data_IF_225023252802
#
_entry.id   IF_225023252802
#
_cell.length_a   1.000
_cell.length_b   1.000
_cell.length_c   1.000
_cell.angle_alpha   90.00
_cell.angle_beta   90.00
_cell.angle_gamma   90.00
#
_symmetry.space_group_name_H-M   'P 1'
#
loop_
_entity.id
_entity.type
_entity.pdbx_description
1 polymer ?
#
# COMPACT_ATOMS: atom_id res chain seq x y z
N UNK A 1 -40.14 -2.16 -32.34
CA UNK A 1 -39.98 -1.04 -31.57
C UNK A 1 -38.62 -1.81 -30.68
N UNK A 2 -37.66 -1.02 -31.61
CA UNK A 2 -36.27 -1.37 -31.37
C UNK A 2 -36.05 -1.38 -29.73
N UNK A 3 -35.17 -2.05 -28.92
CA UNK A 3 -34.89 -2.25 -27.62
C UNK A 3 -33.74 -1.04 -27.24
N UNK A 4 -33.99 0.32 -26.83
CA UNK A 4 -32.80 0.88 -26.26
C UNK A 4 -31.89 0.21 -25.61
N UNK A 5 -30.45 -0.15 -26.15
CA UNK A 5 -29.32 -0.63 -24.98
C UNK A 5 -28.98 0.38 -24.00
N UNK A 6 -29.33 0.37 -22.70
CA UNK A 6 -29.10 0.71 -21.58
C UNK A 6 -27.55 0.66 -21.51
N UNK A 7 -26.91 1.78 -21.64
CA UNK A 7 -25.41 1.67 -21.66
C UNK A 7 -25.06 1.64 -20.03
N UNK A 8 -25.09 0.68 -19.29
CA UNK A 8 -24.36 0.71 -18.17
C UNK A 8 -22.77 1.90 -18.03
N UNK A 9 -22.85 2.83 -17.24
CA UNK A 9 -21.85 3.03 -17.14
C UNK A 9 -20.81 2.43 -16.06
N UNK A 10 -19.66 2.33 -16.70
CA UNK A 10 -18.64 1.78 -16.18
C UNK A 10 -18.28 2.39 -14.70
N UNK A 11 -18.76 2.00 -13.65
CA UNK A 11 -18.46 2.72 -12.25
C UNK A 11 -16.53 3.36 -12.55
N UNK A 12 -16.45 4.56 -12.47
CA UNK A 12 -15.24 5.32 -12.46
C UNK A 12 -14.39 4.43 -11.93
N UNK A 13 -13.38 4.47 -12.82
CA UNK A 13 -11.77 3.86 -12.59
C UNK A 13 -11.40 3.98 -10.99
N UNK A 14 -11.65 2.87 -10.59
CA UNK A 14 -10.70 2.68 -9.26
C UNK A 14 -9.11 3.46 -8.96
N UNK A 15 -9.24 4.41 -8.15
CA UNK A 15 -8.01 5.02 -7.72
C UNK A 15 -6.92 4.06 -8.38
N UNK A 16 -5.95 4.52 -8.97
CA UNK A 16 -4.45 3.24 -8.98
C UNK A 16 -3.99 2.62 -8.27
N UNK A 17 -4.56 1.67 -7.88
CA UNK A 17 -3.81 0.79 -6.44
C UNK A 17 -2.47 0.79 -6.46
N UNK A 18 -1.75 1.09 -7.30
CA UNK A 18 -0.52 1.33 -7.34
C UNK A 18 -0.32 2.94 -6.56
N UNK A 19 -0.24 3.90 -6.51
CA UNK A 19 -0.50 5.01 -5.30
C UNK A 19 -0.97 4.81 -3.95
N UNK A 20 -0.16 5.22 -3.29
CA UNK A 20 -0.51 5.48 -1.69
C UNK A 20 -1.66 6.37 -1.69
N UNK A 21 -2.70 6.45 -0.93
CA UNK A 21 -3.62 7.36 -0.69
C UNK A 21 -2.78 8.33 0.40
N UNK A 22 -3.57 9.72 0.73
CA UNK A 22 -3.01 10.51 1.35
C UNK A 22 -3.60 10.05 2.49
N UNK A 23 -2.78 10.10 3.77
CA UNK A 23 -3.43 10.23 4.94
C UNK A 23 -4.34 11.59 5.28
N UNK A 24 -5.40 11.36 5.85
CA UNK A 24 -6.50 12.24 6.43
C UNK A 24 -5.73 13.55 6.84
N UNK A 25 -4.64 13.35 7.48
CA UNK A 25 -3.95 14.71 8.14
C UNK A 25 -2.50 14.97 7.22
N UNK A 26 -3.34 15.24 6.05
CA UNK A 26 -1.98 15.52 5.72
C UNK A 26 -2.33 17.52 4.60
N UNK A 27 -3.72 17.73 5.05
CA UNK A 27 -4.00 19.28 4.72
C UNK A 27 -4.08 19.95 6.53
N UNK A 28 -3.02 19.21 7.36
CA UNK A 28 -3.02 19.47 8.50
C UNK A 28 -2.69 21.21 9.02
N UNK A 29 -2.95 22.04 10.05
CA UNK A 29 -2.50 23.09 10.83
C UNK A 29 -1.13 23.02 10.84
N UNK A 30 -0.34 24.39 10.87
CA UNK A 30 1.22 24.58 11.39
C UNK A 30 1.22 23.98 13.00
N UNK A 31 2.32 23.15 12.80
CA UNK A 31 2.65 22.42 14.20
C UNK A 31 2.01 21.13 14.06
N UNK A 32 1.42 20.60 13.35
CA UNK A 32 1.06 18.73 13.18
C UNK A 32 1.24 18.66 12.30
N UNK A 33 1.39 16.73 12.32
CA UNK A 33 2.39 15.93 11.57
C UNK A 33 0.71 15.59 10.64
N UNK A 34 1.81 15.94 9.20
CA UNK A 34 0.75 15.62 8.16
C UNK A 34 0.88 14.12 7.49
N UNK A 35 1.03 13.00 9.25
CA UNK A 35 0.86 11.32 8.60
C UNK A 35 0.19 10.78 9.71
N UNK A 36 0.05 11.60 11.13
CA UNK A 36 -1.21 11.01 12.20
C UNK A 36 -1.68 12.06 12.68
N UNK A 37 -1.43 13.52 12.26
CA UNK A 37 -2.33 14.24 12.84
C UNK A 37 -2.11 15.39 13.81
N UNK A 38 -1.12 14.60 14.73
CA UNK A 38 -0.66 14.73 15.94
C UNK A 38 0.60 15.91 15.92
N UNK A 39 0.82 16.60 17.04
CA UNK A 39 1.30 18.42 17.38
C UNK A 39 2.92 17.41 17.48
N UNK A 40 3.59 18.37 16.62
CA UNK A 40 5.39 18.33 16.72
C UNK A 40 5.74 18.95 17.73
N UNK A 41 5.77 17.86 18.95
CA UNK A 41 6.57 18.42 20.24
C UNK A 41 8.19 18.55 19.98
N UNK A 42 8.78 19.67 20.14
CA UNK A 42 10.52 19.73 20.82
C UNK A 42 10.28 21.13 21.57
N UNK A 43 11.10 20.46 23.01
CA UNK A 43 11.93 21.27 23.64
C UNK A 43 10.42 21.44 24.81
N UNK A 44 9.39 20.53 24.60
CA UNK A 44 7.62 20.62 25.60
C UNK A 44 6.67 21.78 24.91
N UNK A 45 7.45 22.08 23.95
CA UNK A 45 6.47 23.20 22.88
C UNK A 45 6.37 22.77 21.44
N UNK A 46 4.85 22.80 21.24
CA UNK A 46 4.78 22.97 19.48
C UNK A 46 5.70 23.43 18.64
N UNK A 47 6.13 22.89 17.83
CA UNK A 47 7.47 23.38 16.59
C UNK A 47 6.09 23.84 15.39
N UNK A 48 5.76 24.63 15.36
CA UNK A 48 5.07 25.27 14.04
C UNK A 48 5.48 25.22 12.78
N UNK A 49 7.39 25.16 12.69
CA UNK A 49 7.62 25.16 11.56
C UNK A 49 7.78 23.56 10.66
N UNK A 50 7.43 22.43 11.78
CA UNK A 50 7.61 21.37 11.44
C UNK A 50 6.15 21.06 10.95
N UNK A 51 6.25 19.97 10.49
CA UNK A 51 4.82 19.02 9.70
C UNK A 51 5.36 17.47 9.98
N UNK A 52 6.22 16.98 10.14
CA UNK A 52 6.63 15.61 10.24
C UNK A 52 7.06 15.05 11.72
N UNK A 53 6.93 14.11 12.76
CA UNK A 53 7.61 13.29 13.49
C UNK A 53 8.51 12.41 12.69
N UNK A 54 9.98 12.70 12.99
CA UNK A 54 10.93 11.87 12.27
C UNK A 54 10.21 10.36 12.00
N UNK A 55 9.03 9.40 12.85
CA UNK A 55 8.90 8.10 12.35
C UNK A 55 8.08 8.34 11.74
N UNK A 56 7.52 9.42 11.99
CA UNK A 56 6.35 9.40 10.75
C UNK A 56 6.74 9.62 9.41
N UNK A 57 7.38 10.14 9.09
CA UNK A 57 8.35 10.65 7.54
C UNK A 57 8.89 9.70 7.55
N UNK A 58 9.76 8.54 8.11
CA UNK A 58 10.10 7.34 7.57
C UNK A 58 8.87 6.17 7.52
N UNK A 59 7.91 6.08 7.85
CA UNK A 59 6.42 5.15 7.49
C UNK A 59 6.47 6.26 5.85
N UNK A 60 6.27 7.14 5.83
CA UNK A 60 5.74 8.10 4.34
C UNK A 60 6.56 7.52 3.78
N UNK A 61 7.91 7.75 4.00
CA UNK A 61 8.92 7.45 2.62
C UNK A 61 8.95 5.67 2.21
N UNK A 62 8.81 4.76 3.14
CA UNK A 62 8.49 3.68 2.97
C UNK A 62 7.65 3.05 1.83
N UNK A 63 6.64 3.76 2.38
CA UNK A 63 5.04 3.68 1.57
C UNK A 63 5.18 4.20 0.44
N UNK A 64 6.20 5.16 0.06
CA UNK A 64 5.92 5.54 -1.02
C UNK A 64 7.28 6.10 -2.00
N UNK A 65 8.34 5.14 -1.84
CA UNK A 65 9.48 4.91 -1.98
C UNK A 65 10.52 3.99 -2.35
N UNK A 66 10.31 2.88 -3.41
CA UNK A 66 11.06 1.33 -3.12
C UNK A 66 12.42 1.59 -2.69
N UNK A 67 13.33 2.24 -2.95
CA UNK A 67 14.56 2.55 -2.59
C UNK A 67 14.46 2.15 -0.75
N UNK A 68 13.45 3.49 -0.06
CA UNK A 68 13.60 3.31 1.43
C UNK A 68 12.86 1.69 1.85
N UNK A 69 11.98 1.43 1.12
CA UNK A 69 11.28 0.18 1.72
C UNK A 69 12.24 -1.02 1.58
N UNK A 70 12.54 -1.00 0.22
CA UNK A 70 14.07 -1.85 -0.36
C UNK A 70 15.12 -2.02 1.15
N UNK A 71 15.71 -0.72 1.41
CA UNK A 71 16.43 -0.37 2.38
C UNK A 71 15.49 -0.68 3.98
N UNK A 72 14.61 -0.84 4.33
CA UNK A 72 14.39 -1.08 5.19
C UNK A 72 13.97 -2.44 5.15
N UNK A 73 13.79 -3.54 4.69
CA UNK A 73 12.98 -4.82 4.51
C UNK A 73 14.52 -5.87 4.26
N UNK A 74 15.35 -5.40 3.49
CA UNK A 74 17.16 -6.07 3.89
C UNK A 74 17.81 -5.76 4.98
N UNK A 75 17.50 -4.36 6.49
CA UNK A 75 17.55 -4.49 7.06
C UNK A 75 17.09 -5.11 8.58
N UNK A 76 15.43 -4.96 7.99
CA UNK A 76 14.42 -5.62 9.17
C UNK A 76 14.58 -7.14 8.89
N UNK A 77 14.83 -7.74 7.84
CA UNK A 77 14.54 -9.25 7.49
C UNK A 77 16.87 -9.81 7.23
N UNK A 78 17.24 -9.10 7.79
CA UNK A 78 18.79 -9.66 7.52
C UNK A 78 19.11 -10.26 6.43
N UNK A 79 18.73 -9.77 5.42
CA UNK A 79 19.02 -10.49 4.28
C UNK A 79 18.44 -12.06 4.24
N UNK A 80 17.33 -12.36 4.49
CA UNK A 80 16.42 -13.43 4.65
C UNK A 80 15.53 -13.40 3.77
N UNK A 81 14.94 -14.24 3.01
CA UNK A 81 14.00 -14.45 1.86
C UNK A 81 12.99 -15.34 3.64
N UNK A 82 11.59 -14.64 2.87
CA UNK A 82 10.70 -14.66 3.92
C UNK A 82 9.62 -15.87 3.35
N UNK A 83 10.04 -16.36 1.94
CA UNK A 83 9.52 -16.93 0.87
C UNK A 83 9.93 -18.35 1.39
N UNK A 84 11.13 -18.66 1.22
CA UNK A 84 11.76 -20.36 1.24
C UNK A 84 13.23 -19.68 2.55
N UNK A 85 13.03 -18.82 3.46
CA UNK A 85 13.77 -19.15 4.77
C UNK A 85 15.72 -18.76 4.20
N UNK A 86 15.95 -18.65 3.65
CA UNK A 86 17.29 -18.75 3.11
C UNK A 86 18.12 -17.26 2.68
N UNK A 87 18.73 -17.02 3.49
CA UNK A 87 19.91 -16.20 3.68
C UNK A 87 20.39 -16.17 2.66
N UNK A 88 20.65 -15.25 1.61
CA UNK A 88 21.32 -14.57 0.27
C UNK A 88 22.15 -13.36 0.39
N UNK A 89 23.64 -13.43 1.45
CA UNK A 89 24.65 -12.46 0.80
C UNK A 89 24.71 -12.36 -0.19
N UNK A 90 24.21 -10.90 -0.18
CA UNK A 90 24.92 -10.47 -2.03
C UNK A 90 23.55 -11.02 -2.92
N UNK A 91 22.58 -11.37 -2.64
CA UNK A 91 21.46 -11.76 -3.54
C UNK A 91 20.69 -10.37 -3.83
N UNK A 92 20.18 -10.78 -4.74
CA UNK A 92 19.29 -10.23 -5.76
C UNK A 92 17.76 -10.13 -4.96
N UNK A 93 17.01 -9.59 -4.18
CA UNK A 93 15.65 -9.43 -3.49
C UNK A 93 14.61 -8.47 -4.07
N UNK A 94 13.63 -8.86 -3.73
CA UNK A 94 12.73 -7.78 -4.42
C UNK A 94 12.05 -7.41 -3.00
N UNK A 95 11.07 -6.72 -2.80
CA UNK A 95 10.25 -6.22 -1.41
C UNK A 95 8.41 -6.32 -2.21
N UNK A 96 8.17 -6.98 -1.52
CA UNK A 96 6.43 -7.06 -1.89
C UNK A 96 6.10 -6.97 -0.77
N UNK A 97 4.25 -6.92 -1.38
CA UNK A 97 3.00 -6.62 -0.26
C UNK A 97 3.16 -8.07 0.40
N UNK A 98 2.93 -8.36 1.04
CA UNK A 98 2.05 -9.13 1.96
C UNK A 98 0.58 -10.19 1.24
N UNK A 99 -0.17 -8.72 1.95
CA UNK A 99 -1.69 -8.75 0.58
C UNK A 99 -1.26 -8.00 -0.27
N UNK A 100 -1.74 -8.62 -1.64
CA UNK A 100 -1.86 -7.07 -2.63
C UNK A 100 -2.30 -6.53 -2.78
N UNK A 101 -1.82 -4.84 -3.33
CA UNK A 101 -2.28 -3.86 -3.37
C UNK A 101 -3.90 -4.00 -4.08
N UNK A 102 -4.11 -4.91 -5.11
CA UNK A 102 -5.47 -4.62 -5.44
C UNK A 102 -7.04 -5.11 -4.62
N UNK A 103 -6.24 -5.77 -3.62
CA UNK A 103 -7.27 -5.93 -2.53
C UNK A 103 -7.67 -4.57 -1.70
N UNK A 104 -6.77 -3.99 -1.81
CA UNK A 104 -6.76 -2.21 -0.67
C UNK A 104 -7.88 -2.00 -1.06
N UNK A 105 -8.86 -1.90 -1.41
CA UNK A 105 -10.13 -1.05 -1.68
C UNK A 105 -9.84 0.42 -0.99
N UNK A 106 -8.72 1.41 -1.27
CA UNK A 106 -8.40 2.53 -0.74
C UNK A 106 -8.09 2.24 0.94
N UNK A 107 -7.71 0.93 1.63
CA UNK A 107 -7.26 0.93 2.59
C UNK A 107 -5.84 1.09 3.23
N UNK A 108 -5.34 2.30 3.50
CA UNK A 108 -3.66 2.93 3.42
C UNK A 108 -3.04 1.60 4.17
N UNK A 109 -3.49 1.00 5.23
CA UNK A 109 -2.94 -0.32 5.81
C UNK A 109 -1.82 -1.11 4.71
N UNK A 110 -2.55 -1.53 3.54
CA UNK A 110 -1.82 -1.93 2.96
C UNK A 110 -0.19 -1.63 1.86
N UNK A 111 0.00 -0.24 2.24
CA UNK A 111 0.87 0.62 1.99
C UNK A 111 2.09 0.18 3.51
N UNK A 112 1.61 0.36 4.45
CA UNK A 112 2.58 0.05 5.77
C UNK A 112 3.82 -0.76 5.54
N UNK A 113 4.58 -0.59 6.07
CA UNK A 113 5.93 -1.40 6.39
C UNK A 113 5.29 -2.87 7.16
N UNK A 114 4.36 -3.04 7.59
CA UNK A 114 3.95 -4.20 8.04
C UNK A 114 3.60 -4.93 6.91
N UNK A 115 2.84 -4.48 6.00
CA UNK A 115 2.43 -5.41 4.79
C UNK A 115 3.21 -5.91 3.66
N UNK A 116 4.71 -5.42 4.02
CA UNK A 116 6.00 -5.60 3.32
C UNK A 116 6.39 -7.02 3.79
N UNK A 117 6.84 -7.52 2.25
CA UNK A 117 7.89 -8.73 2.45
C UNK A 117 9.14 -8.73 1.67
N UNK A 118 9.97 -9.71 2.19
CA UNK A 118 11.32 -9.58 1.25
C UNK A 118 11.53 -10.92 0.80
N UNK A 119 11.54 -10.95 -0.51
CA UNK A 119 11.87 -12.17 -1.71
C UNK A 119 12.80 -12.42 -2.58
N UNK A 120 13.49 -13.24 -2.76
CA UNK A 120 13.94 -13.91 -3.50
C UNK A 120 13.66 -13.92 -4.60
N UNK A 121 14.49 -14.09 -5.93
CA UNK A 121 13.55 -13.67 -7.27
C UNK A 121 12.84 -15.19 -7.66
N UNK A 122 12.42 -16.28 -7.59
CA UNK A 122 11.96 -17.06 -7.56
C UNK A 122 10.73 -17.30 -6.53
N UNK A 123 10.90 -17.15 -5.34
CA UNK A 123 9.56 -16.85 -4.38
C UNK A 123 8.60 -15.42 -4.59
N UNK A 124 9.27 -14.31 -5.22
CA UNK A 124 8.90 -13.23 -5.60
C UNK A 124 7.90 -13.41 -7.30
N UNK A 125 8.02 -14.49 -8.33
CA UNK A 125 8.03 -14.88 -9.29
C UNK A 125 6.39 -15.58 -8.78
N UNK A 126 6.60 -16.80 -7.83
CA UNK A 126 5.69 -17.87 -7.38
C UNK A 126 4.30 -16.59 -7.15
N UNK A 127 4.74 -15.91 -6.13
CA UNK A 127 4.00 -15.19 -5.43
C UNK A 127 2.90 -14.59 -6.28
N UNK A 128 3.53 -13.81 -7.45
CA UNK A 128 3.21 -12.93 -8.25
C UNK A 128 2.37 -13.76 -9.45
N UNK A 129 2.80 -14.75 -9.96
CA UNK A 129 1.85 -15.90 -10.45
C UNK A 129 0.15 -16.16 -9.47
N UNK A 130 0.55 -16.21 -8.29
CA UNK A 130 -0.83 -16.55 -7.51
C UNK A 130 -1.91 -15.08 -7.26
N UNK A 131 -1.15 -13.87 -7.22
CA UNK A 131 -1.70 -12.33 -6.83
C UNK A 131 -1.95 -12.65 -8.43
N UNK A 132 -1.76 -12.80 -9.38
CA UNK A 132 -2.46 -12.43 -10.74
C UNK A 132 -3.55 -13.72 -10.91
N UNK A 133 -3.67 -14.75 -10.51
CA UNK A 133 -4.64 -15.73 -10.45
C UNK A 133 -5.82 -15.05 -9.76
N UNK A 134 -5.57 -14.76 -8.61
CA UNK A 134 -6.99 -13.81 -7.72
C UNK A 134 -7.11 -12.69 -8.13
N UNK A 135 -6.50 -11.62 -8.89
CA UNK A 135 -6.62 -10.74 -9.62
C UNK A 135 -8.02 -10.38 -10.80
N UNK A 136 -7.29 -11.78 -11.60
CA UNK A 136 -8.29 -12.20 -12.31
C UNK A 136 -9.98 -12.68 -12.07
N UNK A 137 -9.38 -13.50 -11.38
CA UNK A 137 -10.89 -14.13 -10.19
C UNK A 137 -11.80 -13.31 -9.51
N UNK A 138 -11.14 -11.79 -8.77
CA UNK A 138 -12.21 -10.78 -8.95
C UNK A 138 -12.32 -9.94 -9.84
N UNK A 139 -11.48 -9.81 -10.91
CA UNK A 139 -12.37 -9.02 -11.99
C UNK A 139 -13.36 -9.98 -12.88
N UNK A 140 -13.73 -11.48 -12.14
CA UNK A 140 -14.41 -12.16 -13.51
C UNK A 140 -15.56 -12.13 -12.69
N UNK A 141 -15.89 -12.32 -11.52
CA UNK A 141 -16.86 -12.11 -10.28
C UNK A 141 -17.97 -11.17 -10.90
N UNK A 142 -19.08 -12.13 -11.09
CA UNK A 142 -20.23 -10.96 -10.87
C UNK A 142 -20.67 -10.25 -10.44
N UNK A 143 -20.85 -9.29 -10.83
CA UNK A 143 -21.33 -8.28 -9.91
C UNK A 143 -22.82 -8.33 -9.17
N UNK A 144 -23.08 -8.57 -8.15
CA UNK A 144 -24.31 -8.60 -7.46
C UNK A 144 -24.95 -7.21 -7.03
N UNK A 145 -26.07 -7.50 -8.39
CA UNK A 145 -26.91 -6.41 -8.05
C UNK A 145 -27.75 -6.53 -6.68
N UNK A 146 -27.60 -5.42 -6.44
CA UNK A 146 -28.33 -5.01 -4.51
C UNK A 146 -29.64 -4.71 -4.94
N UNK A 147 -30.32 -5.65 -4.52
CA UNK A 147 -32.10 -5.33 -4.48
C UNK A 147 -32.12 -4.24 -3.52
N UNK A 148 -31.99 -3.34 -3.67
CA UNK A 148 -32.61 -1.69 -2.82
C UNK A 148 -33.76 -1.85 -3.35
N UNK A 149 -34.66 -2.03 -2.62
CA UNK A 149 -36.10 -1.81 -1.82
C UNK A 149 -37.14 -1.41 -2.66
N UNK A 150 -38.67 -1.32 -1.62
CA UNK A 150 -39.83 -1.24 -2.37
C UNK A 150 -39.95 0.12 -3.45
#
# INVERSE_FOLDING_TARGET
MPRKRIRHSRPRTVTSHRVPPKPASWDCPKGNCRYCGEPVIENGKVNTRKHWHPFCVDIWLIMNQPSSARKFMLRRKNHTCQGCGWHYVGGRFEVDHIKPLFEANGDPTYWQPANLMLLCSDCHKKKTKEDMIRFRALKSAPVCDDPSED
#
